data_IF_710458628648
#
_entry.id   IF_710458628648
#
_cell.length_a   1.000
_cell.length_b   1.000
_cell.length_c   1.000
_cell.angle_alpha   90.00
_cell.angle_beta   90.00
_cell.angle_gamma   90.00
#
_symmetry.space_group_name_H-M   'P 1'
#
loop_
_entity.id
_entity.type
_entity.pdbx_description
1 polymer ?
#
# COMPACT_ATOMS: atom_id res chain seq x y z
N UNK A 1 7.12 -9.99 -2.77
CA UNK A 1 6.14 -10.94 -2.00
C UNK A 1 5.83 -10.77 -0.97
N UNK A 2 6.40 -9.56 -0.65
CA UNK A 2 5.80 -8.95 0.50
C UNK A 2 4.07 -8.43 0.48
N UNK A 3 3.98 -7.47 -0.18
CA UNK A 3 2.80 -6.73 -0.35
C UNK A 3 1.70 -7.47 -0.81
N UNK A 4 1.77 -9.19 -1.62
CA UNK A 4 0.53 -10.15 -1.56
C UNK A 4 0.60 -10.78 0.02
N UNK A 5 1.54 -10.77 0.93
CA UNK A 5 1.39 -11.11 2.18
C UNK A 5 0.93 -10.23 2.79
N UNK A 6 1.04 -9.10 3.18
CA UNK A 6 0.58 -8.10 3.75
C UNK A 6 -0.78 -7.95 3.16
N UNK A 7 -0.90 -7.83 1.69
CA UNK A 7 -2.40 -8.04 1.43
C UNK A 7 -3.43 -9.22 1.98
N UNK A 8 -3.21 -10.21 2.01
CA UNK A 8 -3.86 -11.42 2.46
C UNK A 8 -3.82 -11.47 3.85
N UNK A 9 -3.06 -10.80 4.31
CA UNK A 9 -3.09 -10.43 5.77
C UNK A 9 -4.16 -9.75 6.65
N UNK A 10 -4.08 -8.55 5.26
CA UNK A 10 -5.26 -7.11 5.70
C UNK A 10 -6.87 -8.13 5.83
N UNK A 11 -6.96 -8.98 4.36
CA UNK A 11 -8.26 -9.27 4.34
C UNK A 11 -8.60 -10.10 5.45
N UNK A 12 -7.53 -11.22 5.89
CA UNK A 12 -7.71 -12.36 7.06
C UNK A 12 -8.57 -11.49 8.28
N UNK A 13 -7.73 -10.26 8.94
CA UNK A 13 -7.81 -9.60 9.85
C UNK A 13 -9.17 -8.95 9.73
N UNK A 14 -9.55 -8.75 8.38
CA UNK A 14 -11.11 -7.90 8.09
C UNK A 14 -12.28 -8.55 7.77
N UNK A 15 -11.99 -10.06 7.50
CA UNK A 15 -12.79 -11.28 7.68
C UNK A 15 -13.00 -11.61 8.81
N UNK A 16 -12.51 -11.81 9.78
CA UNK A 16 -12.21 -12.40 11.83
C UNK A 16 -12.92 -11.25 12.13
N UNK A 17 -12.77 -9.96 11.57
CA UNK A 17 -13.45 -9.00 12.51
C UNK A 17 -14.41 -9.02 12.18
N UNK A 18 -15.05 -9.01 11.20
CA UNK A 18 -16.38 -9.12 10.31
C UNK A 18 -17.22 -10.34 11.41
N UNK A 19 -16.65 -11.60 10.88
CA UNK A 19 -16.99 -12.80 11.89
C UNK A 19 -17.52 -12.67 13.14
N UNK A 20 -16.76 -11.82 14.16
CA UNK A 20 -16.70 -11.67 15.35
C UNK A 20 -17.73 -10.55 15.34
N UNK A 21 -17.96 -9.65 15.11
CA UNK A 21 -19.00 -9.12 15.38
C UNK A 21 -20.70 -9.03 14.72
N UNK A 22 -20.44 -10.02 13.46
CA UNK A 22 -21.71 -10.60 13.22
C UNK A 22 -22.16 -11.76 14.36
N UNK A 23 -21.26 -12.42 15.00
CA UNK A 23 -21.59 -13.49 15.66
C UNK A 23 -21.70 -12.75 17.48
N UNK A 24 -21.01 -12.02 17.62
CA UNK A 24 -21.10 -11.54 19.37
C UNK A 24 -21.18 -10.50 19.55
N UNK A 25 -21.38 -9.25 18.69
CA UNK A 25 -21.96 -8.00 18.82
C UNK A 25 -23.14 -7.97 18.33
N UNK A 26 -23.16 -8.08 17.53
CA UNK A 26 -24.83 -8.05 16.69
C UNK A 26 -25.78 -8.46 17.31
N UNK A 27 -26.25 -10.17 17.94
CA UNK A 27 -27.05 -10.11 19.05
C UNK A 27 -26.94 -9.47 20.42
N UNK A 28 -26.25 -8.14 20.41
CA UNK A 28 -26.04 -7.51 21.81
C UNK A 28 -26.80 -6.22 20.83
N UNK A 29 -28.33 -6.10 21.86
CA UNK A 29 -29.21 -5.22 21.14
C UNK A 29 -28.68 -3.20 21.50
N UNK A 30 -28.47 -3.40 22.45
CA UNK A 30 -27.36 -2.12 23.28
C UNK A 30 -25.88 -1.40 21.72
N UNK A 31 -25.52 -2.85 21.41
CA UNK A 31 -24.26 -2.40 20.60
C UNK A 31 -24.81 -2.56 19.07
N UNK A 32 -25.98 -2.60 18.70
CA UNK A 32 -26.39 -3.20 17.07
C UNK A 32 -25.82 -2.04 16.47
N UNK A 33 -25.73 -0.84 16.55
CA UNK A 33 -24.97 0.40 15.46
C UNK A 33 -23.67 0.34 15.73
N UNK A 34 -22.87 -0.17 17.08
CA UNK A 34 -21.69 -0.46 16.87
C UNK A 34 -21.05 -2.19 15.91
N UNK A 35 -22.03 -2.64 16.11
CA UNK A 35 -21.87 -3.82 14.77
C UNK A 35 -21.78 -3.58 13.43
N UNK A 36 -22.94 -2.91 13.54
CA UNK A 36 -23.17 -2.03 11.94
C UNK A 36 -21.86 -1.50 11.40
N UNK A 37 -21.16 -0.83 12.05
CA UNK A 37 -19.87 0.04 11.71
C UNK A 37 -18.73 -0.52 11.98
N UNK A 38 -18.37 -1.26 12.61
CA UNK A 38 -17.48 -2.82 12.95
C UNK A 38 -17.73 -3.44 11.72
N UNK A 39 -18.87 -4.28 11.41
CA UNK A 39 -18.91 -4.74 9.99
C UNK A 39 -18.68 -3.76 8.62
N UNK A 40 -18.81 -2.83 8.93
CA UNK A 40 -18.73 -2.19 7.17
C UNK A 40 -16.92 -2.27 7.58
N UNK A 41 -16.28 -1.76 8.60
CA UNK A 41 -15.02 -1.77 8.60
C UNK A 41 -14.01 -3.18 8.26
N UNK A 42 -14.75 -3.92 8.58
CA UNK A 42 -14.15 -5.54 7.99
C UNK A 42 -14.54 -5.75 6.55
N UNK A 43 -15.59 -5.01 5.91
CA UNK A 43 -16.03 -5.15 4.68
C UNK A 43 -14.90 -4.71 3.69
N UNK A 44 -14.80 -3.38 4.36
CA UNK A 44 -13.56 -2.13 3.33
C UNK A 44 -12.28 -2.57 3.46
N UNK A 45 -11.89 -3.90 4.86
CA UNK A 45 -10.58 -3.88 5.13
C UNK A 45 -10.11 -5.62 3.41
N UNK A 46 -11.15 -6.26 4.04
CA UNK A 46 -11.32 -7.48 3.13
C UNK A 46 -11.08 -6.65 1.36
N UNK A 47 -12.48 -5.29 0.99
CA UNK A 47 -11.97 -5.17 -0.10
C UNK A 47 -10.31 -4.53 -0.22
N UNK A 48 -10.01 -4.00 0.84
CA UNK A 48 -8.53 -3.23 -0.25
C UNK A 48 -7.52 -4.38 -0.04
N UNK A 49 -7.57 -4.78 1.46
CA UNK A 49 -6.76 -6.23 1.76
C UNK A 49 -6.90 -7.33 0.31
N UNK A 50 -8.15 -8.08 -0.09
CA UNK A 50 -8.20 -8.31 -1.57
C UNK A 50 -7.68 -7.64 -3.05
N UNK A 51 -7.94 -6.15 -3.04
CA UNK A 51 -7.50 -5.05 -4.52
C UNK A 51 -5.65 -5.35 -4.06
N UNK A 52 -5.34 -5.30 -3.14
CA UNK A 52 -4.01 -5.20 -2.93
C UNK A 52 -2.86 -6.40 -3.16
N UNK A 53 -3.86 -7.67 -2.89
CA UNK A 53 -3.19 -9.22 -2.71
C UNK A 53 -3.08 -9.21 -4.47
N UNK A 54 -4.47 -9.07 -4.94
CA UNK A 54 -4.85 -9.30 -6.14
C UNK A 54 -3.51 -8.95 -7.33
N UNK A 55 -3.08 -7.38 -7.03
CA UNK A 55 -2.29 -6.42 -7.27
C UNK A 55 -3.03 -6.09 -8.46
N UNK A 56 -4.45 -5.21 -8.07
CA UNK A 56 -5.09 -4.73 -9.06
C UNK A 56 -4.83 -3.03 -8.34
N UNK A 57 -4.27 -2.51 -6.86
CA UNK A 57 -3.98 -1.94 -6.66
C UNK A 57 -2.40 -1.15 -6.62
N UNK A 58 -1.82 -0.94 -7.93
CA UNK A 58 -0.61 -1.01 -7.84
C UNK A 58 0.25 0.44 -6.89
N UNK A 59 -0.85 1.54 -6.51
CA UNK A 59 -0.18 2.93 -6.14
C UNK A 59 0.33 2.42 -4.51
N UNK A 60 -0.24 1.89 -3.57
CA UNK A 60 -0.39 1.73 -2.36
C UNK A 60 1.65 1.36 -1.97
N UNK A 61 2.35 1.14 -3.14
CA UNK A 61 3.20 0.55 -2.49
C UNK A 61 4.75 -0.08 -3.86
N UNK A 62 4.18 0.46 -4.78
CA UNK A 62 5.28 0.88 -5.51
C UNK A 62 5.89 1.70 -4.89
N UNK A 63 7.15 1.22 -4.56
CA UNK A 63 8.03 2.16 -4.50
C UNK A 63 8.78 2.50 -5.99
N UNK A 64 8.57 4.16 -6.05
CA UNK A 64 8.92 4.94 -7.30
C UNK A 64 10.09 4.53 -7.83
N UNK A 65 10.51 3.85 -8.75
CA UNK A 65 11.83 3.25 -9.38
C UNK A 65 12.91 4.29 -8.98
N UNK A 66 13.59 4.52 -8.02
CA UNK A 66 15.32 5.07 -7.72
C UNK A 66 15.59 5.57 -9.44
N UNK A 67 16.30 6.53 -9.74
CA UNK A 67 16.75 6.40 -10.82
C UNK A 67 18.37 6.19 -11.10
N UNK A 68 18.74 4.70 -11.40
CA UNK A 68 19.39 4.17 -11.58
C UNK A 68 20.91 4.60 -11.63
N UNK A 69 20.70 5.92 -12.35
CA UNK A 69 21.70 7.25 -12.97
C UNK A 69 22.60 7.58 -11.65
N UNK A 70 21.80 7.83 -11.03
CA UNK A 70 22.32 8.86 -9.37
C UNK A 70 21.60 7.51 -8.54
N UNK A 71 21.67 6.13 -8.41
CA UNK A 71 20.82 5.38 -6.96
C UNK A 71 19.74 6.19 -6.47
N UNK A 72 19.18 7.41 -6.36
CA UNK A 72 17.74 8.17 -6.19
C UNK A 72 18.37 9.17 -5.52
N UNK A 73 19.35 9.47 -5.26
CA UNK A 73 20.16 10.87 -4.65
C UNK A 73 19.56 12.13 -5.38
N UNK A 74 18.94 12.09 -6.62
CA UNK A 74 18.77 13.22 -7.29
C UNK A 74 20.03 13.74 -8.00
N UNK A 75 21.31 13.29 -7.32
CA UNK A 75 22.90 14.22 -7.55
C UNK A 75 23.48 14.00 -7.92
N UNK A 76 24.80 13.94 -8.85
CA UNK A 76 26.06 13.62 -9.47
C UNK A 76 26.97 13.92 -9.18
N UNK A 77 28.41 13.28 -8.65
CA UNK A 77 29.38 13.73 -8.09
C UNK A 77 29.99 14.71 -9.36
N UNK A 78 29.82 16.12 -9.72
CA UNK A 78 30.19 17.14 -10.73
C UNK A 78 31.64 16.98 -10.03
N UNK A 79 32.90 17.81 -11.20
CA UNK A 79 33.91 18.09 -10.73
C UNK A 79 34.28 18.93 -9.92
N UNK A 80 33.47 20.32 -9.83
CA UNK A 80 34.43 20.95 -8.95
C UNK A 80 32.75 21.04 -7.41
N UNK A 81 31.38 20.21 -8.01
CA UNK A 81 30.59 20.46 -7.21
C UNK A 81 28.98 19.47 -7.52
N UNK A 82 28.63 18.80 -6.40
CA UNK A 82 27.16 18.08 -7.09
C UNK A 82 26.94 18.35 -7.62
N UNK A 83 26.53 18.25 -9.11
CA UNK A 83 25.23 18.36 -9.61
C UNK A 83 23.94 17.74 -9.95
N UNK A 84 23.06 18.32 -10.33
CA UNK A 84 21.81 17.76 -10.05
C UNK A 84 21.69 17.00 -11.79
N UNK A 85 21.37 15.36 -10.96
CA UNK A 85 21.11 14.60 -11.80
C UNK A 85 20.33 14.69 -13.45
N UNK A 86 20.83 14.70 -14.57
CA UNK A 86 20.35 15.28 -15.91
C UNK A 86 19.34 14.71 -16.10
N UNK A 87 19.33 12.98 -15.87
CA UNK A 87 18.53 11.54 -16.59
C UNK A 87 17.03 12.08 -15.47
N UNK A 88 16.62 12.12 -14.30
CA UNK A 88 15.78 12.44 -13.38
C UNK A 88 15.63 13.99 -13.18
N UNK A 89 16.31 15.01 -13.75
CA UNK A 89 15.76 16.34 -13.36
C UNK A 89 16.31 16.89 -11.85
N UNK A 90 16.89 15.82 -11.23
CA UNK A 90 17.28 16.34 -9.44
C UNK A 90 16.02 15.57 -8.89
N UNK A 91 14.95 15.00 -9.43
CA UNK A 91 14.03 14.85 -8.63
C UNK A 91 14.43 12.89 -7.83
N UNK A 92 15.42 12.16 -7.92
CA UNK A 92 16.41 11.03 -7.57
C UNK A 92 14.71 10.03 -8.11
N UNK A 93 13.98 10.27 -9.13
CA UNK A 93 12.80 9.73 -9.23
C UNK A 93 13.36 8.56 -10.87
N UNK A 94 13.09 7.33 -11.13
CA UNK A 94 13.26 6.68 -12.18
C UNK A 94 12.13 7.14 -13.16
N UNK A 95 12.43 7.18 -14.63
CA UNK A 95 11.53 7.25 -15.48
C UNK A 95 10.81 6.14 -15.28
N UNK A 96 9.35 5.74 -15.75
CA UNK A 96 8.07 4.51 -16.07
C UNK A 96 8.99 3.79 -17.14
N UNK A 97 9.45 4.42 -18.38
CA UNK A 97 10.12 3.49 -18.64
C UNK A 97 11.52 2.92 -18.68
N UNK A 98 11.81 3.13 -17.52
CA UNK A 98 13.32 2.47 -16.85
C UNK A 98 12.81 1.45 -16.32
N UNK A 99 11.69 0.36 -16.35
CA UNK A 99 11.40 -0.30 -16.12
C UNK A 99 12.23 -1.71 -17.09
N UNK A 100 12.97 -2.83 -16.31
CA UNK A 100 12.82 -3.98 -16.77
C UNK A 100 12.05 -4.70 -17.72
#
# INVERSE_FOLDING_TARGET
MDRRRKGVACTLIGAALFLFSLVFVLPVPELYLGSLVTMFIGVVLIGIGGAVAKGLDYGLDESVPKCYYCGGTGRIEGIDRPESCPRCGGTGLGRPDDRP
#
